data_IF_601150667359
#
_entry.id   IF_601150667359
#
_cell.length_a   1.000
_cell.length_b   1.000
_cell.length_c   1.000
_cell.angle_alpha   90.00
_cell.angle_beta   90.00
_cell.angle_gamma   90.00
#
_symmetry.space_group_name_H-M   'P 1'
#
loop_
_entity.id
_entity.type
_entity.pdbx_description
1 polymer ?
#
# COMPACT_ATOMS: atom_id res chain seq x y z
N UNK A 1 -5.15 -8.72 13.09
CA UNK A 1 -5.36 -7.55 13.23
C UNK A 1 -5.80 -7.56 14.64
N UNK A 2 -6.98 -8.13 14.85
CA UNK A 2 -7.27 -8.42 16.72
C UNK A 2 -6.53 -9.08 17.35
N UNK A 3 -5.66 -9.95 17.45
CA UNK A 3 -4.54 -10.34 18.24
C UNK A 3 -4.01 -9.47 18.93
N UNK A 4 -3.37 -8.53 17.81
CA UNK A 4 -2.53 -6.77 18.20
C UNK A 4 -3.25 -5.88 18.57
N UNK A 5 -4.93 -5.82 18.31
CA UNK A 5 -5.53 -4.56 17.99
C UNK A 5 -6.84 -4.52 18.54
N UNK A 6 -7.29 -5.48 19.91
CA UNK A 6 -8.58 -6.14 19.88
C UNK A 6 -9.48 -6.00 19.18
N UNK A 7 -10.73 -6.15 19.36
CA UNK A 7 -11.79 -5.99 18.23
C UNK A 7 -12.19 -4.19 18.02
N UNK A 8 -12.61 -3.84 16.75
CA UNK A 8 -13.04 -2.59 16.01
C UNK A 8 -13.99 -2.34 17.55
N UNK A 9 -14.52 -2.72 17.76
CA UNK A 9 -15.66 -2.35 19.06
C UNK A 9 -15.06 -1.98 20.05
N UNK A 10 -14.18 -3.05 20.45
CA UNK A 10 -13.41 -3.06 21.78
C UNK A 10 -11.85 -1.76 21.99
N UNK A 11 -11.39 -1.58 20.78
CA UNK A 11 -10.17 -0.82 20.64
C UNK A 11 -10.50 -0.03 19.03
N UNK A 12 -11.87 0.92 19.47
CA UNK A 12 -12.13 2.12 17.78
C UNK A 12 -11.05 3.20 17.79
N UNK A 13 -10.60 3.66 18.95
CA UNK A 13 -9.42 5.00 19.11
C UNK A 13 -8.30 4.38 18.45
N UNK A 14 -7.98 2.93 18.20
CA UNK A 14 -6.46 2.16 18.11
C UNK A 14 -6.69 2.12 16.59
N UNK A 15 -8.07 1.63 16.19
CA UNK A 15 -8.04 1.13 14.75
C UNK A 15 -8.34 2.71 13.61
N UNK A 16 -8.87 4.03 14.82
CA UNK A 16 -8.63 4.88 14.43
C UNK A 16 -7.40 5.48 13.74
N UNK A 17 -6.57 5.67 14.89
CA UNK A 17 -5.09 6.34 14.92
C UNK A 17 -4.64 5.45 13.58
N UNK A 18 -4.55 4.03 13.77
CA UNK A 18 -3.86 3.37 12.49
C UNK A 18 -4.13 2.92 11.61
N UNK A 19 -5.13 4.06 11.34
CA UNK A 19 -5.41 4.11 9.62
C UNK A 19 -4.83 4.70 8.87
N UNK A 20 -4.43 4.49 8.06
CA UNK A 20 -3.46 5.15 7.07
C UNK A 20 -4.02 6.44 6.23
N UNK A 21 -5.30 5.98 5.65
CA UNK A 21 -6.03 7.02 5.11
C UNK A 21 -6.14 8.26 5.94
N UNK A 22 -6.08 8.63 6.95
CA UNK A 22 -6.02 9.48 7.66
C UNK A 22 -4.35 10.49 7.63
N UNK A 23 -3.79 9.59 7.47
CA UNK A 23 -2.54 10.57 7.30
C UNK A 23 -1.81 10.96 5.92
N UNK A 24 -2.65 10.74 4.97
CA UNK A 24 -2.36 10.44 3.33
C UNK A 24 -1.79 12.19 3.15
N UNK A 25 -2.01 13.27 3.76
CA UNK A 25 -2.00 14.73 3.47
C UNK A 25 -0.41 14.83 4.21
N UNK A 26 0.18 14.04 4.92
CA UNK A 26 1.42 13.95 5.63
C UNK A 26 2.51 13.34 4.90
N UNK A 27 2.22 13.03 3.85
CA UNK A 27 3.08 12.22 3.10
C UNK A 27 4.48 13.33 2.24
N UNK A 28 5.35 13.37 2.63
CA UNK A 28 6.37 14.40 2.40
C UNK A 28 7.26 13.54 1.55
N UNK A 29 7.96 13.95 0.26
CA UNK A 29 8.43 13.16 -0.68
C UNK A 29 7.87 12.21 -1.69
N UNK A 30 8.72 11.07 -1.91
CA UNK A 30 8.03 10.17 -2.98
C UNK A 30 7.45 8.74 -3.00
N UNK A 31 6.70 8.33 -3.33
CA UNK A 31 6.07 6.92 -2.67
C UNK A 31 5.41 6.41 -3.64
N UNK A 32 6.29 5.09 -3.90
CA UNK A 32 6.02 3.98 -4.88
C UNK A 32 5.10 3.18 -3.62
N UNK A 33 3.69 2.76 -4.52
CA UNK A 33 2.92 1.76 -4.10
C UNK A 33 2.75 0.19 -5.12
N UNK A 34 2.85 -1.09 -4.66
CA UNK A 34 2.76 -1.81 -5.31
C UNK A 34 1.90 -2.87 -4.62
N UNK A 35 1.25 -3.38 -5.72
CA UNK A 35 -0.01 -4.39 -4.91
C UNK A 35 0.11 -5.86 -5.88
N UNK A 36 -0.28 -6.91 -5.22
CA UNK A 36 -0.24 -7.96 -5.99
C UNK A 36 -2.06 -8.11 -6.25
N UNK A 37 -2.66 -8.36 -7.45
CA UNK A 37 -3.71 -8.08 -8.51
C UNK A 37 -4.99 -9.06 -7.56
N UNK A 38 -4.19 -10.50 -7.34
CA UNK A 38 -5.16 -11.51 -6.98
C UNK A 38 -4.14 -11.35 -5.39
N UNK A 39 -4.10 -10.85 -4.30
CA UNK A 39 -3.85 -10.74 -2.99
C UNK A 39 -5.42 -11.14 -2.25
N UNK A 40 -4.76 -12.57 -1.67
CA UNK A 40 -5.84 -12.92 -0.80
C UNK A 40 -5.73 -12.88 0.59
N UNK A 41 -4.43 -12.15 0.88
CA UNK A 41 -3.94 -12.38 1.90
C UNK A 41 -4.08 -10.68 2.46
N UNK A 42 -3.78 -9.51 2.13
CA UNK A 42 -4.07 -8.35 1.65
C UNK A 42 -4.51 -7.89 0.98
N UNK A 43 -6.07 -7.78 0.96
CA UNK A 43 -7.09 -7.42 -0.28
C UNK A 43 -6.66 -6.57 -0.77
N UNK A 44 -6.84 -6.43 -1.93
CA UNK A 44 -6.57 -5.17 -2.93
C UNK A 44 -7.33 -3.84 -2.85
N UNK A 45 -8.26 -3.75 -2.14
CA UNK A 45 -9.00 -2.42 -1.40
C UNK A 45 -8.38 -1.67 -0.57
N UNK A 46 -7.37 -2.62 0.44
CA UNK A 46 -7.03 -1.84 0.89
C UNK A 46 -5.65 -0.39 0.53
N UNK A 47 -4.95 -0.71 -0.66
CA UNK A 47 -4.71 -0.24 -1.55
C UNK A 47 -5.13 0.99 -2.52
N UNK A 48 -6.24 0.32 -3.05
CA UNK A 48 -7.32 1.15 -3.56
C UNK A 48 -7.74 2.35 -2.66
N UNK A 49 -8.13 1.96 -1.11
CA UNK A 49 -8.90 3.01 -0.81
C UNK A 49 -7.57 4.42 -0.14
N UNK A 50 -6.64 3.98 0.05
CA UNK A 50 -5.47 4.50 0.04
C UNK A 50 -5.07 5.99 -1.48
N UNK A 51 -5.33 4.68 -2.13
CA UNK A 51 -5.04 5.75 -3.51
C UNK A 51 -6.20 6.82 -3.98
N UNK A 52 -7.31 6.49 -3.37
CA UNK A 52 -9.12 6.83 -3.63
C UNK A 52 -8.44 8.34 -2.51
N UNK A 53 -8.04 8.00 -1.24
CA UNK A 53 -8.00 9.37 -0.89
C UNK A 53 -7.07 9.82 -0.96
N UNK A 54 -6.04 9.70 -1.36
CA UNK A 54 -5.03 10.51 -2.13
C UNK A 54 -5.10 11.24 -3.22
N UNK A 55 -6.19 10.53 -4.18
CA UNK A 55 -6.43 11.39 -5.52
C UNK A 55 -8.03 12.50 -4.91
N UNK A 56 -8.58 12.13 -3.78
CA UNK A 56 -9.54 13.19 -3.07
C UNK A 56 -8.22 14.57 -2.38
N UNK A 57 -7.16 14.49 -1.82
CA UNK A 57 -6.48 15.41 -1.02
C UNK A 57 -5.68 15.99 -2.17
N UNK A 58 -5.52 15.45 -3.66
CA UNK A 58 -4.59 16.06 -4.00
C UNK A 58 -2.92 15.58 -4.18
N UNK A 59 -2.68 14.32 -3.63
CA UNK A 59 -1.14 14.01 -2.99
C UNK A 59 -1.05 12.82 -4.33
N UNK A 60 0.10 13.36 -4.89
CA UNK A 60 0.54 12.13 -5.93
C UNK A 60 1.52 11.18 -5.48
N UNK A 61 1.15 9.94 -6.11
CA UNK A 61 1.19 8.70 -5.86
C UNK A 61 1.88 8.02 -7.28
N UNK A 62 3.15 7.25 -6.93
CA UNK A 62 3.11 6.65 -7.93
C UNK A 62 2.96 4.90 -7.63
N UNK A 63 1.93 4.15 -8.81
CA UNK A 63 1.50 3.05 -8.23
C UNK A 63 1.17 1.79 -9.19
N UNK A 64 1.86 0.71 -8.84
CA UNK A 64 2.01 -0.45 -9.82
C UNK A 64 1.62 -1.60 -9.04
N UNK A 65 0.93 -2.61 -10.09
CA UNK A 65 0.24 -3.79 -9.97
C UNK A 65 0.77 -4.93 -10.60
N UNK A 66 0.41 -5.79 -9.57
CA UNK A 66 1.14 -7.04 -10.56
C UNK A 66 -0.09 -7.82 -10.33
N UNK A 67 -1.03 -7.98 -12.27
CA UNK A 67 -2.16 -8.44 -11.93
C UNK A 67 -2.60 -9.84 -11.43
N UNK A 68 -1.58 -10.56 -11.92
CA UNK A 68 -1.65 -12.25 -11.74
C UNK A 68 -1.25 -12.30 -10.48
N UNK A 69 -0.59 -11.71 -9.47
CA UNK A 69 0.30 -12.25 -8.46
C UNK A 69 -0.73 -12.08 -7.12
N UNK A 70 -0.33 -13.16 -6.52
CA UNK A 70 -0.99 -13.02 -4.86
C UNK A 70 -0.17 -11.71 -4.08
N UNK A 71 -0.19 -12.83 -2.81
CA UNK A 71 0.57 -11.56 -1.56
C UNK A 71 1.96 -11.68 -2.21
N UNK A 72 2.37 -12.19 -2.80
CA UNK A 72 3.80 -12.52 -3.02
C UNK A 72 4.05 -12.87 -4.60
N UNK A 73 4.95 -11.75 -5.27
CA UNK A 73 5.38 -12.00 -6.27
C UNK A 73 6.78 -12.85 -6.73
N UNK A 74 6.41 -13.41 -7.45
CA UNK A 74 6.79 -15.07 -7.47
C UNK A 74 7.85 -15.07 -9.18
N UNK A 75 8.85 -16.04 -9.16
CA UNK A 75 8.91 -16.47 -10.83
C UNK A 75 9.54 -15.21 -11.13
N UNK A 76 9.81 -15.46 -12.21
CA UNK A 76 10.86 -13.80 -13.32
C UNK A 76 10.18 -12.88 -12.91
N UNK A 77 8.53 -12.58 -12.22
CA UNK A 77 8.54 -11.39 -12.04
C UNK A 77 9.19 -10.13 -10.80
N UNK A 78 9.44 -11.63 -9.44
CA UNK A 78 10.11 -10.99 -9.02
C UNK A 78 11.51 -10.00 -8.79
N UNK A 79 12.12 -10.70 -10.05
CA UNK A 79 13.21 -9.91 -10.57
C UNK A 79 12.80 -8.26 -10.96
N UNK A 80 11.94 -8.43 -11.69
CA UNK A 80 11.37 -7.42 -12.20
C UNK A 80 10.67 -6.13 -11.20
N UNK A 81 10.28 -6.64 -9.89
CA UNK A 81 10.07 -6.15 -8.71
C UNK A 81 11.14 -5.66 -8.33
N UNK A 82 12.06 -6.02 -8.19
CA UNK A 82 13.45 -5.97 -7.17
C UNK A 82 14.08 -4.21 -8.43
N UNK A 83 13.94 -4.83 -9.46
CA UNK A 83 14.50 -3.39 -10.81
C UNK A 83 13.77 -2.43 -10.56
N UNK A 84 12.14 -2.47 -10.15
CA UNK A 84 11.29 -1.61 -9.97
C UNK A 84 11.49 -1.00 -8.98
N UNK A 85 11.77 -1.68 -7.82
CA UNK A 85 12.02 -0.97 -6.51
C UNK A 85 13.24 0.21 -6.78
N UNK A 86 14.13 -0.58 -6.77
CA UNK A 86 15.68 -0.06 -7.34
C UNK A 86 16.10 1.05 -7.82
N UNK A 87 15.28 0.88 -9.37
CA UNK A 87 15.17 2.35 -10.15
C UNK A 87 14.07 3.58 -9.67
N UNK A 88 13.22 3.20 -8.60
CA UNK A 88 13.03 4.35 -8.29
C UNK A 88 13.72 4.78 -6.77
N UNK A 89 14.26 4.20 -6.17
CA UNK A 89 15.28 4.71 -5.42
C UNK A 89 16.07 5.45 -6.23
N UNK A 90 17.20 5.12 -7.06
CA UNK A 90 18.23 5.83 -8.21
C UNK A 90 17.67 7.04 -8.50
N UNK A 91 16.12 6.94 -8.77
CA UNK A 91 15.75 8.05 -9.36
C UNK A 91 15.13 9.40 -8.64
N UNK A 92 15.10 9.11 -7.30
CA UNK A 92 14.53 9.88 -6.06
C UNK A 92 15.00 9.92 -5.05
N UNK A 93 16.46 9.11 -4.79
CA UNK A 93 17.42 9.44 -3.31
C UNK A 93 18.74 9.87 -4.08
#
# INVERSE_FOLDING_TARGET
>A
TERYMDTPEENPEGYKKTNLKNHVENLEGKLLMIHGGLDDVVLWQHSLQYLETAIEKGVQLDYFVYPQHKHNVLGKDRVHLYEKVSDYFFDNL
#
